data_IF_649097597899
#
_entry.id   IF_649097597899
#
_cell.length_a   1.000
_cell.length_b   1.000
_cell.length_c   1.000
_cell.angle_alpha   90.00
_cell.angle_beta   90.00
_cell.angle_gamma   90.00
#
_symmetry.space_group_name_H-M   'P 1'
#
loop_
_entity.id
_entity.type
_entity.pdbx_description
1 polymer ?
#
# COMPACT_ATOMS: atom_id res chain seq x y z
N UNK A 1 -11.09 -16.40 -9.39
CA UNK A 1 -10.98 -15.03 -8.24
C UNK A 1 -11.89 -14.43 -7.07
N UNK A 2 -11.76 -14.49 -6.10
CA UNK A 2 -12.91 -14.09 -5.40
C UNK A 2 -12.94 -12.25 -5.18
N UNK A 3 -14.00 -11.36 -5.37
CA UNK A 3 -13.92 -10.09 -5.19
C UNK A 3 -14.60 -9.66 -4.50
N UNK A 4 -14.24 -8.75 -3.43
CA UNK A 4 -14.70 -7.56 -2.22
C UNK A 4 -14.80 -6.28 -2.67
N UNK A 5 -15.49 -5.45 -2.36
CA UNK A 5 -15.73 -4.39 -2.14
C UNK A 5 -14.64 -3.87 -1.13
N UNK A 6 -13.60 -2.52 -2.08
CA UNK A 6 -13.27 -2.09 -0.74
C UNK A 6 -13.73 -0.63 -0.02
N UNK A 7 -14.19 -1.10 0.77
CA UNK A 7 -15.08 0.05 1.84
C UNK A 7 -16.20 0.90 1.26
N UNK A 8 -16.26 1.35 1.26
CA UNK A 8 -17.31 2.31 1.05
C UNK A 8 -17.01 3.25 -0.66
N UNK A 9 -15.99 2.39 -1.20
CA UNK A 9 -15.70 3.33 -2.60
C UNK A 9 -16.63 2.79 -3.60
N UNK A 10 -16.84 1.74 -3.72
CA UNK A 10 -17.98 0.45 -4.92
C UNK A 10 -17.24 0.55 -5.43
N UNK A 11 -15.60 0.42 -5.63
CA UNK A 11 -14.84 -0.42 -6.56
C UNK A 11 -14.44 -1.97 -5.87
N UNK A 12 -14.80 -2.78 -6.31
CA UNK A 12 -14.22 -4.22 -6.69
C UNK A 12 -12.88 -4.85 -6.27
N UNK A 13 -12.27 -4.98 -6.00
CA UNK A 13 -10.88 -5.77 -5.82
C UNK A 13 -11.18 -7.31 -5.79
N UNK A 14 -9.97 -7.88 -6.23
CA UNK A 14 -9.86 -9.29 -5.92
C UNK A 14 -8.92 -9.66 -4.80
N UNK A 15 -9.13 -10.76 -3.73
CA UNK A 15 -8.64 -10.96 -3.03
C UNK A 15 -7.01 -10.89 -2.63
N UNK A 16 -6.86 -11.40 -4.11
CA UNK A 16 -5.12 -10.72 -3.88
C UNK A 16 -4.70 -10.00 -4.73
N UNK A 17 -3.71 -9.09 -4.48
CA UNK A 17 -3.20 -8.16 -4.85
C UNK A 17 -2.04 -8.39 -5.20
N UNK A 18 -1.52 -7.58 -6.47
CA UNK A 18 0.16 -7.51 -6.93
C UNK A 18 0.62 -6.36 -6.45
N UNK A 19 1.36 -6.43 -5.25
CA UNK A 19 2.70 -6.10 -4.96
C UNK A 19 4.07 -5.34 -6.02
N UNK A 20 4.17 -4.52 -6.55
CA UNK A 20 5.38 -4.63 -7.63
C UNK A 20 6.40 -3.91 -7.19
N UNK A 21 7.15 -3.81 -5.61
CA UNK A 21 8.30 -3.89 -5.10
C UNK A 21 9.27 -4.80 -5.84
N UNK A 22 9.17 -5.90 -6.05
CA UNK A 22 10.09 -6.44 -6.69
C UNK A 22 10.34 -6.38 -8.28
N UNK A 23 9.54 -5.51 -8.86
CA UNK A 23 9.37 -5.28 -10.19
C UNK A 23 10.98 -4.49 -10.50
N UNK A 24 11.23 -3.42 -9.38
CA UNK A 24 12.51 -2.69 -9.71
C UNK A 24 13.26 -3.25 -10.04
N UNK A 25 14.14 -2.88 -10.77
CA UNK A 25 15.25 -3.18 -11.63
C UNK A 25 15.10 -4.31 -12.22
N UNK A 26 14.22 -5.17 -12.41
CA UNK A 26 13.73 -5.86 -13.52
C UNK A 26 13.58 -5.87 -15.27
N UNK A 27 13.70 -6.74 -15.93
CA UNK A 27 14.02 -6.47 -17.36
C UNK A 27 12.87 -6.06 -17.57
N UNK A 28 12.10 -5.29 -18.74
CA UNK A 28 11.08 -5.27 -18.97
C UNK A 28 9.98 -6.88 -19.71
N UNK A 29 10.32 -7.60 -20.05
CA UNK A 29 9.91 -8.53 -20.97
C UNK A 29 9.54 -9.56 -19.18
N UNK A 30 9.55 -9.52 -17.99
CA UNK A 30 9.71 -9.88 -16.29
C UNK A 30 8.73 -8.78 -16.02
N UNK A 31 8.69 -7.89 -16.14
CA UNK A 31 7.70 -6.56 -15.60
C UNK A 31 6.53 -7.35 -16.23
N UNK A 32 6.26 -7.05 -17.84
CA UNK A 32 5.15 -7.27 -19.09
C UNK A 32 4.65 -8.84 -18.39
N UNK A 33 5.09 -9.86 -18.55
CA UNK A 33 4.65 -11.57 -17.89
C UNK A 33 4.05 -11.17 -16.63
N UNK A 34 4.76 -10.52 -15.68
CA UNK A 34 4.02 -10.80 -14.24
C UNK A 34 2.47 -9.59 -14.57
N UNK A 35 2.28 -8.63 -15.22
CA UNK A 35 1.46 -7.98 -15.02
C UNK A 35 0.53 -8.64 -16.16
N UNK A 36 0.60 -9.35 -17.16
CA UNK A 36 -0.27 -10.35 -18.04
C UNK A 36 -0.41 -11.48 -17.24
N UNK A 37 0.32 -11.97 -16.64
CA UNK A 37 -0.25 -12.63 -15.42
C UNK A 37 -1.50 -12.64 -14.50
N UNK A 38 -1.07 -11.64 -13.73
CA UNK A 38 -1.90 -11.06 -12.74
C UNK A 38 -3.05 -10.96 -13.59
N UNK A 39 -3.43 -10.07 -14.06
CA UNK A 39 -4.42 -9.59 -14.97
C UNK A 39 -5.53 -11.02 -15.54
N UNK A 40 -4.77 -11.96 -16.23
CA UNK A 40 -5.47 -13.05 -16.56
C UNK A 40 -5.51 -14.21 -14.91
N UNK A 41 -4.96 -13.94 -14.59
CA UNK A 41 -5.54 -14.87 -13.45
C UNK A 41 -6.54 -13.99 -12.23
N UNK A 42 -7.07 -12.69 -12.62
CA UNK A 42 -7.99 -12.19 -12.37
C UNK A 42 -7.65 -11.23 -10.95
N UNK A 43 -6.45 -11.27 -10.65
CA UNK A 43 -5.86 -9.77 -10.39
C UNK A 43 -5.78 -8.47 -11.03
N UNK A 44 -6.43 -7.55 -10.33
CA UNK A 44 -6.55 -6.14 -10.73
C UNK A 44 -7.14 -4.98 -9.87
N UNK A 45 -6.04 -5.49 -8.84
CA UNK A 45 -5.35 -4.08 -8.53
C UNK A 45 -3.91 -4.73 -7.59
N UNK A 46 -3.13 -3.22 -8.21
CA UNK A 46 -1.74 -3.65 -7.96
C UNK A 46 -1.15 -2.28 -6.59
N UNK A 47 -0.46 -2.62 -6.09
CA UNK A 47 0.61 -1.45 -5.14
C UNK A 47 1.55 -1.33 -5.76
N UNK A 48 1.84 0.22 -5.95
CA UNK A 48 3.14 1.24 -6.89
C UNK A 48 3.24 1.90 -5.63
N UNK A 49 4.68 2.13 -4.97
CA UNK A 49 5.24 2.84 -4.14
C UNK A 49 6.84 3.16 -4.54
N UNK A 50 7.04 1.91 -5.28
CA UNK A 50 8.43 2.30 -5.87
C UNK A 50 8.20 3.90 -6.73
N UNK A 51 9.00 4.89 -6.50
CA UNK A 51 9.47 6.14 -7.15
C UNK A 51 10.13 5.99 -8.64
N UNK A 52 10.89 5.22 -8.65
CA UNK A 52 11.60 5.07 -10.16
C UNK A 52 11.03 4.77 -11.11
N UNK A 53 11.52 5.91 -12.10
CA UNK A 53 10.81 6.29 -13.18
C UNK A 53 10.68 4.60 -14.12
N UNK A 54 11.84 4.01 -14.32
CA UNK A 54 12.12 2.68 -15.09
C UNK A 54 11.03 1.65 -15.30
N UNK A 55 10.81 1.64 -13.52
CA UNK A 55 9.83 0.43 -12.71
C UNK A 55 8.36 0.97 -13.53
N UNK A 56 8.03 2.47 -13.29
CA UNK A 56 6.55 3.00 -13.60
C UNK A 56 6.62 2.90 -15.02
N UNK A 57 7.53 3.19 -15.70
CA UNK A 57 7.75 2.96 -17.34
C UNK A 57 7.47 2.10 -17.86
N UNK A 58 7.94 1.00 -17.26
CA UNK A 58 7.64 -0.27 -17.66
C UNK A 58 6.36 -1.14 -17.38
N UNK A 59 5.53 -0.43 -16.29
CA UNK A 59 4.46 -1.23 -15.93
C UNK A 59 3.26 -0.46 -16.66
N UNK A 60 3.41 0.78 -17.25
CA UNK A 60 2.87 1.57 -17.70
C UNK A 60 2.76 1.37 -19.59
N UNK A 61 4.03 0.58 -19.83
CA UNK A 61 3.89 0.08 -21.22
C UNK A 61 3.00 -1.20 -21.00
N UNK A 62 3.35 -2.02 -20.06
CA UNK A 62 3.03 -3.23 -19.71
C UNK A 62 0.93 -3.30 -19.93
N UNK A 63 0.91 -2.17 -19.40
CA UNK A 63 -0.48 -2.00 -19.24
C UNK A 63 -1.51 -1.13 -20.49
N UNK A 64 -0.53 -0.59 -21.43
CA UNK A 64 -0.96 -0.26 -22.57
C UNK A 64 -2.32 -0.84 -23.19
N UNK A 65 -3.28 -0.30 -23.09
CA UNK A 65 -4.82 -0.85 -23.86
C UNK A 65 -5.53 -2.03 -22.76
N UNK A 66 -4.38 -2.00 -21.40
CA UNK A 66 -5.31 -2.66 -20.46
C UNK A 66 -5.43 -2.12 -19.21
N UNK A 67 -5.41 -0.18 -19.31
CA UNK A 67 -5.53 0.17 -18.15
C UNK A 67 -6.25 0.22 -17.64
N UNK A 68 -7.65 0.07 -17.79
CA UNK A 68 -8.68 0.33 -16.96
C UNK A 68 -9.15 -1.16 -16.95
N UNK A 69 -8.24 -2.27 -16.78
CA UNK A 69 -8.18 -3.94 -16.25
C UNK A 69 -7.90 -3.48 -14.23
N UNK A 70 -6.96 -2.61 -14.26
CA UNK A 70 -6.30 -2.79 -12.94
C UNK A 70 -6.05 -1.33 -12.36
N UNK A 71 -6.93 -1.57 -11.32
CA UNK A 71 -7.02 -0.57 -10.31
C UNK A 71 -5.56 -0.57 -9.83
N UNK A 72 -4.86 0.80 -9.59
CA UNK A 72 -3.53 1.48 -9.03
C UNK A 72 -3.61 2.35 -7.50
N UNK A 73 -3.01 1.99 -6.47
CA UNK A 73 -2.73 2.10 -5.24
C UNK A 73 -1.15 3.06 -5.57
N UNK A 74 -1.13 4.39 -6.09
CA UNK A 74 -0.05 5.13 -6.25
C UNK A 74 0.42 5.81 -5.01
N UNK A 75 1.65 6.06 -4.61
CA UNK A 75 2.16 6.78 -3.15
C UNK A 75 2.11 8.11 -3.28
N UNK A 76 1.72 8.78 -2.61
CA UNK A 76 2.10 10.32 -2.53
C UNK A 76 3.15 10.70 -1.74
N UNK A 77 3.82 11.38 -1.82
CA UNK A 77 5.31 11.31 -1.01
C UNK A 77 6.23 10.59 -0.94
N UNK A 78 6.01 9.13 -2.15
CA UNK A 78 7.10 8.06 -1.98
C UNK A 78 7.71 8.72 -3.00
N UNK A 79 9.30 9.18 -3.30
CA UNK A 79 10.18 10.15 -3.71
C UNK A 79 11.53 8.85 -3.86
N UNK A 80 12.23 9.59 -4.68
CA UNK A 80 13.63 9.05 -4.95
C UNK A 80 14.61 9.95 -4.52
N UNK A 81 15.38 9.87 -4.03
CA UNK A 81 16.67 10.40 -2.90
C UNK A 81 17.28 9.59 -3.34
N UNK A 82 18.64 10.36 -3.92
CA UNK A 82 20.03 9.44 -3.88
C UNK A 82 19.90 7.71 -4.99
N UNK A 83 18.81 7.46 -5.54
CA UNK A 83 18.68 6.19 -5.70
C UNK A 83 17.91 5.26 -5.32
N UNK A 84 17.24 5.67 -4.22
CA UNK A 84 16.53 4.91 -3.16
C UNK A 84 15.31 5.30 -2.91
N UNK A 85 14.50 4.52 -2.41
CA UNK A 85 12.95 5.00 -2.01
C UNK A 85 13.24 6.10 -0.75
N UNK A 86 12.31 7.02 -0.60
CA UNK A 86 12.19 8.03 0.38
C UNK A 86 10.79 8.34 0.61
N UNK A 87 10.91 8.85 1.57
CA UNK A 87 9.53 9.91 2.20
C UNK A 87 9.90 11.41 2.05
N UNK A 88 9.15 11.77 1.29
CA UNK A 88 9.01 13.48 1.72
C UNK A 88 7.89 13.91 2.02
N UNK A 89 7.80 15.26 2.80
CA UNK A 89 6.60 16.25 3.17
C UNK A 89 6.54 17.12 2.58
N UNK A 90 7.68 17.50 1.94
CA UNK A 90 7.01 18.88 0.76
C UNK A 90 6.35 19.10 -0.20
N UNK A 91 5.24 19.30 -0.06
CA UNK A 91 4.49 19.65 -1.25
C UNK A 91 4.64 19.36 -2.51
N UNK A 92 5.93 20.40 -3.07
CA UNK A 92 6.20 20.76 -4.51
C UNK A 92 6.97 19.37 -4.60
N UNK A 93 7.71 18.77 -3.62
CA UNK A 93 8.49 17.41 -4.34
C UNK A 93 7.54 16.32 -4.39
N UNK A 94 6.54 16.59 -3.16
CA UNK A 94 5.23 15.04 -3.57
C UNK A 94 4.37 15.16 -4.97
N UNK A 95 4.26 16.39 -5.42
CA UNK A 95 3.68 17.04 -6.57
C UNK A 95 4.38 16.55 -7.65
N UNK A 96 5.54 16.77 -7.81
CA UNK A 96 6.19 16.59 -9.24
C UNK A 96 6.71 14.97 -9.14
N UNK A 97 6.59 14.13 -8.10
CA UNK A 97 7.07 12.71 -7.97
C UNK A 97 5.72 11.89 -8.39
N UNK A 98 4.49 12.40 -7.98
CA UNK A 98 3.15 12.33 -8.19
C UNK A 98 2.84 11.86 -9.96
N UNK A 99 3.20 13.65 -10.63
CA UNK A 99 2.71 13.72 -11.99
C UNK A 99 3.66 13.56 -12.22
N UNK A 100 4.89 12.52 -11.82
CA UNK A 100 5.67 11.62 -12.85
C UNK A 100 5.29 10.31 -13.02
N UNK A 101 4.66 9.72 -11.54
CA UNK A 101 4.00 8.71 -11.72
C UNK A 101 2.85 8.56 -12.86
N UNK A 102 2.05 9.47 -12.79
CA UNK A 102 1.00 9.42 -14.00
C UNK A 102 1.49 9.31 -15.32
N UNK A 103 2.42 10.29 -15.84
CA UNK A 103 3.30 10.10 -16.71
C UNK A 103 3.80 8.96 -17.61
N UNK A 104 5.18 8.49 -16.23
CA UNK A 104 5.51 6.99 -16.52
C UNK A 104 4.69 5.96 -17.06
N UNK A 105 3.24 6.04 -15.99
CA UNK A 105 2.27 4.69 -16.07
C UNK A 105 1.43 5.26 -17.49
N UNK A 106 1.78 6.35 -18.31
CA UNK A 106 1.36 7.15 -19.46
C UNK A 106 -0.54 6.61 -19.11
N UNK A 107 -0.77 7.46 -17.75
CA UNK A 107 -2.31 7.24 -17.86
C UNK A 107 -2.35 8.31 -16.77
N UNK A 108 -4.00 9.31 -17.07
CA UNK A 108 -4.40 10.39 -16.71
C UNK A 108 -5.27 10.88 -14.68
N UNK A 109 -4.73 9.41 -14.51
CA UNK A 109 -6.03 8.97 -13.06
C UNK A 109 -4.84 7.77 -12.98
N UNK A 110 -5.12 7.51 -11.30
CA UNK A 110 -4.88 6.39 -10.51
C UNK A 110 -6.29 6.35 -9.70
N UNK A 111 -6.27 5.42 -9.79
CA UNK A 111 -7.79 4.82 -8.29
C UNK A 111 -7.00 5.10 -6.88
N UNK A 112 -6.18 4.65 -6.42
CA UNK A 112 -5.88 5.22 -4.97
C UNK A 112 -5.00 6.19 -4.97
N UNK A 113 -4.89 7.48 -4.41
CA UNK A 113 -3.69 8.23 -4.00
C UNK A 113 -3.37 7.94 -2.23
N UNK A 114 -2.55 7.56 -2.36
CA UNK A 114 -1.79 6.45 -1.01
C UNK A 114 -1.21 8.06 -0.51
N UNK A 115 -1.25 8.66 0.74
CA UNK A 115 -0.38 8.67 1.72
C UNK A 115 0.84 7.96 2.40
N UNK A 116 1.91 8.28 2.26
CA UNK A 116 3.04 7.20 2.51
C UNK A 116 3.92 7.22 3.91
N UNK A 117 3.47 5.86 4.11
CA UNK A 117 4.34 5.55 5.46
C UNK A 117 4.08 6.31 6.63
N UNK A 118 2.67 6.25 6.99
CA UNK A 118 2.11 7.54 7.90
C UNK A 118 2.54 6.60 9.49
N UNK A 119 3.28 6.45 10.44
CA UNK A 119 3.82 5.51 11.30
C UNK A 119 3.44 6.00 12.56
N UNK A 120 3.56 7.27 12.81
CA UNK A 120 3.83 8.12 13.98
C UNK A 120 3.37 9.19 13.62
N UNK A 121 3.08 10.44 15.45
CA UNK A 121 2.14 11.56 15.12
C UNK A 121 2.71 12.57 14.45
N UNK A 122 3.97 12.53 14.14
CA UNK A 122 5.06 13.37 13.76
C UNK A 122 4.54 13.37 11.99
N UNK A 123 4.41 11.96 11.68
CA UNK A 123 4.09 11.57 10.31
C UNK A 123 2.92 11.57 10.20
N UNK A 124 1.78 11.47 11.02
CA UNK A 124 0.42 12.13 10.85
C UNK A 124 0.09 13.42 10.65
N UNK A 125 0.78 14.43 11.61
CA UNK A 125 0.55 15.50 11.54
C UNK A 125 1.22 16.62 9.83
N UNK A 126 2.31 15.53 9.69
CA UNK A 126 2.88 16.76 8.41
C UNK A 126 2.12 15.68 6.77
N UNK A 127 1.55 14.98 7.33
CA UNK A 127 0.59 13.98 5.78
C UNK A 127 -0.80 14.58 6.15
N UNK A 128 -1.19 14.38 7.59
CA UNK A 128 -2.70 14.91 7.28
C UNK A 128 -3.54 16.42 7.77
N UNK A 129 -2.36 17.09 8.63
CA UNK A 129 -2.26 19.02 8.92
C UNK A 129 -1.78 19.46 8.62
N UNK A 130 -1.75 19.43 6.43
CA UNK A 130 -0.65 20.15 5.78
C UNK A 130 -1.10 20.03 4.52
N UNK A 131 -0.49 20.72 3.83
CA UNK A 131 -0.76 21.29 2.41
C UNK A 131 -0.51 19.51 1.30
N UNK A 132 -0.12 18.75 1.36
CA UNK A 132 0.03 17.36 1.51
C UNK A 132 -1.82 16.93 1.41
N UNK A 133 -2.24 17.06 2.26
CA UNK A 133 -4.07 16.68 2.61
C UNK A 133 -4.37 17.18 1.46
N UNK A 134 -4.02 18.54 1.56
CA UNK A 134 -5.08 19.67 0.56
C UNK A 134 -4.80 18.65 -0.77
N UNK A 135 -3.77 18.97 -1.44
CA UNK A 135 -3.12 18.16 -2.64
C UNK A 135 -4.00 17.27 -2.86
N UNK A 136 -3.75 16.10 -1.89
CA UNK A 136 -4.50 14.82 -2.01
C UNK A 136 -6.16 14.94 -2.04
N UNK A 137 -6.47 15.86 -1.99
CA UNK A 137 -8.38 16.17 -1.45
C UNK A 137 -8.49 17.12 -3.21
N UNK A 138 -7.69 18.17 -3.53
CA UNK A 138 -7.58 18.31 -5.03
C UNK A 138 -7.54 17.81 -6.03
N UNK A 139 -6.48 16.45 -5.73
CA UNK A 139 -6.60 15.20 -7.29
C UNK A 139 -7.76 14.61 -6.64
N UNK A 140 -7.99 14.45 -5.40
CA UNK A 140 -9.79 13.78 -5.52
C UNK A 140 -10.96 14.51 -6.56
N UNK A 141 -10.65 15.86 -6.20
CA UNK A 141 -11.93 16.78 -6.94
C UNK A 141 -11.44 16.61 -7.84
N UNK A 142 -10.38 16.89 -8.68
CA UNK A 142 -10.30 17.26 -10.20
C UNK A 142 -10.59 15.31 -10.91
N UNK A 143 -11.00 14.72 -9.92
CA UNK A 143 -10.93 12.90 -10.77
C UNK A 143 -9.26 12.11 -10.89
N UNK A 144 -8.44 12.62 -10.30
CA UNK A 144 -6.84 12.44 -10.85
C UNK A 144 -6.93 11.23 -10.09
N UNK A 145 -7.30 11.08 -8.84
CA UNK A 145 -7.39 9.67 -7.59
C UNK A 145 -9.07 9.67 -7.80
N UNK A 146 -9.17 8.52 -7.62
CA UNK A 146 -11.13 7.95 -7.25
C UNK A 146 -11.03 8.19 -5.69
N UNK A 147 -10.30 7.63 -4.89
CA UNK A 147 -10.40 7.55 -3.55
C UNK A 147 -8.70 8.03 -2.88
N UNK A 148 -9.02 8.60 -2.12
CA UNK A 148 -7.63 8.69 -0.65
C UNK A 148 -7.50 7.58 0.03
N UNK A 149 -6.19 6.98 0.19
CA UNK A 149 -5.86 6.10 0.95
C UNK A 149 -4.83 6.48 1.90
N UNK A 150 -3.97 5.77 2.95
CA UNK A 150 -3.22 6.02 3.74
C UNK A 150 -2.31 4.13 3.99
N UNK A 151 -1.19 4.43 3.91
CA UNK A 151 0.22 3.22 4.45
C UNK A 151 0.66 3.60 6.06
N UNK A 152 0.32 2.61 6.48
CA UNK A 152 0.70 2.48 8.06
C UNK A 152 1.40 1.12 8.72
N UNK A 153 1.89 1.03 9.63
CA UNK A 153 2.46 -0.05 10.31
C UNK A 153 2.17 -0.01 11.57
N UNK A 154 1.78 1.08 11.92
CA UNK A 154 1.75 1.48 13.36
C UNK A 154 -0.33 1.43 13.69
N UNK A 155 -0.74 0.55 14.59
CA UNK A 155 -1.97 0.24 14.80
C UNK A 155 -2.90 1.46 15.18
N UNK A 156 -1.75 2.38 16.42
CA UNK A 156 -2.37 3.33 16.48
C UNK A 156 -2.13 4.58 15.92
N UNK A 157 -1.49 5.31 14.93
CA UNK A 157 -1.57 5.46 14.01
C UNK A 157 -2.71 5.41 13.10
N UNK A 158 -2.90 4.01 12.57
CA UNK A 158 -3.76 4.28 11.94
C UNK A 158 -4.98 4.15 11.95
N UNK A 159 -5.85 4.01 13.44
CA UNK A 159 -6.31 4.07 13.62
C UNK A 159 -6.65 5.63 13.90
N UNK A 160 -5.69 6.43 14.40
CA UNK A 160 -5.71 8.27 13.92
C UNK A 160 -6.29 8.54 12.55
N UNK A 161 -5.81 7.94 11.55
CA UNK A 161 -6.00 7.93 10.20
C UNK A 161 -7.30 7.56 9.93
N UNK A 162 -7.70 6.56 10.18
CA UNK A 162 -9.36 6.07 9.92
C UNK A 162 -10.35 7.05 10.88
N UNK A 163 -9.98 7.66 12.13
CA UNK A 163 -11.07 8.21 12.85
C UNK A 163 -10.78 9.76 11.88
N UNK A 164 -10.28 10.19 11.20
CA UNK A 164 -9.97 11.28 10.49
C UNK A 164 -11.13 11.47 9.70
N UNK A 165 -11.51 10.54 9.49
CA UNK A 165 -12.89 9.92 7.79
C UNK A 165 -12.32 10.76 6.95
N UNK A 166 -11.09 11.06 6.21
CA UNK A 166 -10.77 11.81 5.15
C UNK A 166 -10.30 10.41 4.07
N UNK A 167 -10.03 9.11 4.97
CA UNK A 167 -9.55 7.93 4.11
C UNK A 167 -10.63 7.16 3.47
N UNK A 168 -10.18 6.16 2.49
CA UNK A 168 -11.35 5.45 1.88
C UNK A 168 -10.52 4.20 1.83
N UNK A 169 -9.66 4.22 2.07
CA UNK A 169 -8.70 2.89 2.26
C UNK A 169 -7.39 3.19 3.02
N UNK A 170 -7.21 1.77 3.97
CA UNK A 170 -5.71 1.72 4.56
C UNK A 170 -4.55 0.67 3.92
N UNK A 171 -3.99 0.83 4.02
CA UNK A 171 -2.79 -0.14 3.62
C UNK A 171 -2.03 -0.28 4.74
N UNK A 172 -2.44 -1.99 5.57
CA UNK A 172 -1.81 -1.77 6.98
C UNK A 172 -1.01 -3.53 6.88
N UNK A 173 -0.58 -3.31 7.28
CA UNK A 173 0.79 -4.87 7.50
C UNK A 173 0.04 -5.73 8.85
N UNK A 174 -0.67 -6.82 7.72
CA UNK A 174 -1.64 -7.60 8.81
C UNK A 174 -0.73 -9.26 8.64
N UNK A 175 -0.75 -10.15 9.32
CA UNK A 175 -0.33 -11.27 9.77
C UNK A 175 -0.19 -11.56 11.20
N UNK A 176 -0.56 -13.09 11.56
CA UNK A 176 -0.66 -13.41 12.81
C UNK A 176 0.16 -13.15 13.35
N UNK A 177 1.72 -13.19 13.52
CA UNK A 177 2.86 -12.50 14.07
C UNK A 177 2.60 -10.76 14.66
N UNK A 178 2.33 -10.34 13.67
CA UNK A 178 2.31 -8.69 14.09
C UNK A 178 0.76 -8.69 14.98
N UNK A 179 0.05 -9.45 14.90
CA UNK A 179 -1.33 -9.44 15.43
C UNK A 179 -0.81 -9.29 16.99
N UNK A 180 0.04 -10.13 17.54
CA UNK A 180 0.74 -10.81 18.78
C UNK A 180 1.65 -9.84 19.10
N UNK A 181 1.99 -8.56 18.24
CA UNK A 181 3.26 -7.67 18.92
C UNK A 181 2.51 -6.93 19.55
N UNK A 182 3.06 -5.97 20.54
CA UNK A 182 2.61 -4.74 21.24
C UNK A 182 2.44 -3.60 20.22
N UNK A 183 1.20 -2.85 20.15
CA UNK A 183 0.70 -1.43 19.26
C UNK A 183 2.13 -0.88 19.10
N UNK A 184 3.33 -0.10 19.76
CA UNK A 184 4.17 0.48 19.97
C UNK A 184 5.63 0.12 18.96
N UNK A 185 5.74 -1.93 18.84
CA UNK A 185 6.69 -1.80 18.22
C UNK A 185 7.16 -1.30 17.15
N UNK A 186 8.45 -1.56 17.19
CA UNK A 186 9.40 -0.85 15.82
C UNK A 186 9.13 -1.66 14.93
N UNK A 187 8.94 -1.10 13.32
CA UNK A 187 8.64 -1.90 12.49
C UNK A 187 9.88 -3.03 11.97
N UNK A 188 11.12 -2.01 12.09
CA UNK A 188 12.58 -3.10 12.33
C UNK A 188 12.58 -3.98 12.86
N UNK A 189 12.10 -3.94 14.86
CA UNK A 189 12.42 -4.94 15.51
C UNK A 189 10.51 -5.94 14.75
N UNK A 190 9.78 -5.60 14.50
CA UNK A 190 8.62 -6.90 14.22
C UNK A 190 9.06 -7.39 12.94
N UNK A 191 10.05 -7.29 11.98
CA UNK A 191 10.67 -7.74 11.09
C UNK A 191 11.66 -8.73 11.27
N UNK A 192 12.56 -8.37 12.35
CA UNK A 192 13.70 -8.62 12.61
C UNK A 192 13.97 -9.98 13.32
N UNK A 193 12.94 -9.64 14.61
CA UNK A 193 12.55 -10.65 15.60
C UNK A 193 11.27 -10.98 15.97
N UNK A 194 10.54 -10.86 15.09
CA UNK A 194 9.15 -10.99 15.59
C UNK A 194 8.91 -12.04 16.85
N UNK A 195 9.61 -13.40 16.96
CA UNK A 195 9.22 -14.17 17.93
C UNK A 195 9.27 -13.35 19.20
N UNK A 196 10.19 -12.94 19.72
CA UNK A 196 10.72 -12.17 20.68
C UNK A 196 9.66 -11.21 21.37
N UNK A 197 8.59 -10.35 20.40
CA UNK A 197 8.06 -9.41 20.67
C UNK A 197 6.14 -9.93 20.67
N UNK A 198 6.10 -11.00 20.70
CA UNK A 198 5.15 -11.52 20.77
C UNK A 198 4.30 -11.89 22.19
N UNK A 199 3.37 -10.66 22.70
CA UNK A 199 3.16 -11.21 23.70
C UNK A 199 1.38 -11.67 24.19
N UNK A 200 0.94 -11.95 23.01
CA UNK A 200 -0.48 -12.23 22.78
C UNK A 200 -1.53 -11.56 21.58
N UNK A 201 -2.63 -11.63 21.68
CA UNK A 201 -3.41 -11.02 20.58
C UNK A 201 -3.81 -9.63 21.42
N UNK A 202 -3.21 -8.74 20.01
CA UNK A 202 -2.69 -7.23 20.42
C UNK A 202 -4.33 -6.51 20.22
N UNK A 203 -4.96 -6.67 21.37
CA UNK A 203 -6.22 -5.69 21.13
C UNK A 203 -6.92 -4.36 20.16
N UNK A 204 -5.36 -3.41 20.44
CA UNK A 204 -5.60 -2.42 19.08
C UNK A 204 -5.51 -2.47 18.05
N UNK A 205 -5.15 -3.75 17.34
CA UNK A 205 -5.37 -4.06 15.67
C UNK A 205 -6.91 -4.55 15.90
N UNK A 206 -7.64 -5.59 16.83
CA UNK A 206 -8.72 -5.90 16.42
C UNK A 206 -9.75 -4.36 16.26
N UNK A 207 -9.68 -4.22 17.61
CA UNK A 207 -10.13 -2.73 17.48
C UNK A 207 -10.20 -1.58 16.48
N UNK A 208 -8.84 -1.33 15.64
CA UNK A 208 -9.05 -0.84 14.33
C UNK A 208 -9.57 -1.58 12.75
N UNK A 209 -9.35 -3.15 12.78
CA UNK A 209 -10.14 -3.58 12.41
C UNK A 209 -11.46 -3.40 12.32
N UNK A 210 -12.09 -3.28 12.95
CA UNK A 210 -13.77 -3.07 13.31
C UNK A 210 -14.00 -1.41 13.29
N UNK A 211 -12.76 -0.84 13.37
CA UNK A 211 -13.16 0.83 13.41
C UNK A 211 -13.36 0.91 11.64
N UNK A 212 -12.39 0.33 10.98
CA UNK A 212 -12.34 0.48 8.97
C UNK A 212 -13.44 0.16 9.28
N UNK A 213 -14.35 -1.52 9.43
CA UNK A 213 -15.55 -1.95 8.95
C UNK A 213 -16.79 -1.07 9.32
N UNK A 214 -16.99 -0.61 10.34
CA UNK A 214 -17.58 1.04 11.27
C UNK A 214 -18.15 1.99 9.85
N UNK A 215 -16.55 2.43 9.79
CA UNK A 215 -16.53 3.71 9.24
C UNK A 215 -16.38 3.45 7.36
N UNK A 216 -17.27 2.27 6.84
CA UNK A 216 -16.52 1.65 6.03
C UNK A 216 -14.84 2.06 4.78
N UNK A 217 -14.37 1.59 5.93
CA UNK A 217 -12.82 2.01 4.93
C UNK A 217 -12.13 0.97 4.68
N UNK A 218 -11.94 0.69 3.27
CA UNK A 218 -11.13 -0.74 3.18
C UNK A 218 -10.04 -0.74 3.61
N UNK A 219 -9.09 -2.24 3.74
CA UNK A 219 -8.02 -3.06 4.20
C UNK A 219 -7.37 -3.07 2.71
N UNK A 220 -6.35 -2.60 2.76
CA UNK A 220 -5.07 -3.71 1.58
C UNK A 220 -4.11 -4.20 2.26
N UNK A 221 -3.66 -5.48 2.29
CA UNK A 221 -2.79 -6.07 3.50
C UNK A 221 -1.53 -5.94 2.69
N UNK A 222 -0.20 -5.62 4.03
CA UNK A 222 1.24 -5.35 3.10
C UNK A 222 1.93 -6.54 4.09
N UNK A 223 2.46 -6.91 3.94
CA UNK A 223 3.86 -7.89 4.51
C UNK A 223 3.19 -9.45 5.32
N UNK A 224 2.28 -9.88 4.66
CA UNK A 224 1.11 -10.59 5.16
C UNK A 224 2.38 -12.31 5.42
N UNK A 225 2.82 -12.23 4.72
CA UNK A 225 4.12 -13.47 5.05
C UNK A 225 4.96 -12.78 5.82
N UNK A 226 5.12 -11.52 6.52
CA UNK A 226 6.29 -11.15 7.84
C UNK A 226 7.38 -10.84 6.87
N UNK A 227 7.60 -10.09 5.39
CA UNK A 227 8.42 -9.64 4.55
C UNK A 227 9.57 -10.83 4.55
N UNK A 228 8.48 -12.58 4.25
CA UNK A 228 9.16 -13.47 3.77
C UNK A 228 9.66 -14.23 5.63
N UNK A 229 9.78 -13.21 6.31
CA UNK A 229 10.17 -14.35 7.88
C UNK A 229 8.91 -15.36 8.21
N UNK A 230 8.21 -15.27 7.74
CA UNK A 230 6.57 -16.35 8.11
C UNK A 230 6.79 -17.92 7.22
N UNK A 231 7.84 -17.50 6.17
CA UNK A 231 7.78 -18.58 5.15
C UNK A 231 9.28 -19.70 5.18
N UNK A 232 9.85 -19.95 6.55
CA UNK A 232 11.01 -20.13 6.33
C UNK A 232 10.61 -21.76 6.57
N UNK A 233 11.33 -22.86 5.75
CA UNK A 233 11.72 -24.14 5.77
C UNK A 233 11.77 -24.73 6.67
N UNK A 234 12.52 -24.23 7.64
CA UNK A 234 12.87 -25.04 9.00
C UNK A 234 12.22 -24.53 10.35
N UNK A 235 11.30 -23.52 10.36
CA UNK A 235 10.96 -22.98 11.47
C UNK A 235 9.33 -22.75 11.31
N UNK A 236 8.50 -22.74 10.35
CA UNK A 236 7.18 -22.43 9.75
C UNK A 236 6.20 -23.89 9.96
N UNK A 237 5.13 -24.31 10.79
CA UNK A 237 4.72 -25.28 10.93
C UNK A 237 3.63 -24.90 9.86
N UNK A 238 3.21 -24.10 9.70
CA UNK A 238 2.19 -23.58 8.94
C UNK A 238 2.88 -23.31 7.16
N UNK A 239 3.82 -24.06 6.89
CA UNK A 239 4.67 -24.20 5.33
C UNK A 239 4.37 -24.90 4.78
N UNK A 240 3.26 -26.07 5.15
CA UNK A 240 3.66 -27.48 4.12
C UNK A 240 3.57 -27.01 2.87
N UNK A 241 4.68 -27.12 1.93
CA UNK A 241 4.46 -27.09 0.20
C UNK A 241 2.98 -27.25 -0.32
N UNK A 242 2.72 -26.81 -0.99
CA UNK A 242 1.52 -27.24 -1.58
C UNK A 242 2.29 -27.94 -2.63
N UNK A 243 1.56 -29.07 -2.46
CA UNK A 243 1.97 -30.62 -3.27
C UNK A 243 0.98 -30.76 -4.35
#
# INVERSE_FOLDING_TARGET
MEYRQIGRTGLQAGVVGLGCEHLDGKPYAVVEETIHAALDNGINLMDLFMPGEEVRSNIGRALAGRRDRMMIQGHICSVDLNQQYDISRDPAVCRRYFETLLRCLRTDYIDFGMLFFVDSAADYSAAFESDILEYAQDLKRRGVIRAIGASSHNPVTARRIVESGVVDLLMFSINPAFDMMPPDSELEKMIGAPGELMTGMNPVRAELYRLCEQRGVGITVMKSLGAGKLISPEHTPFCKPLT
#
